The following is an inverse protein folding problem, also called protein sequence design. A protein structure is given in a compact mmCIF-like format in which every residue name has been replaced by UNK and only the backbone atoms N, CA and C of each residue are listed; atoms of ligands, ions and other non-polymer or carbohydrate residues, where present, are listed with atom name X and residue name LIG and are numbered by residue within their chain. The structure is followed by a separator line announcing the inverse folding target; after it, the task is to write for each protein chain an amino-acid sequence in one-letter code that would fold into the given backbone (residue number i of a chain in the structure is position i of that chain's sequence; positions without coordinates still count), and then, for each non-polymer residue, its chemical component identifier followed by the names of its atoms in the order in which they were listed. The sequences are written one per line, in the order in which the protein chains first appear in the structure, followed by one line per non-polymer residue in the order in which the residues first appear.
data_IF_493489288099
#
_entry.id   IF_493489288099
#
_cell.length_a   1.000
_cell.length_b   1.000
_cell.length_c   1.000
_cell.angle_alpha   90.00
_cell.angle_beta   90.00
_cell.angle_gamma   90.00
#
_symmetry.space_group_name_H-M   'P 1'
#
loop_
_entity.id
_entity.type
_entity.pdbx_description
1 polymer ?
#
# COMPACT_ATOMS: atom_id res chain seq x y z
N UNK A 1 6.78 -7.61 -26.21
CA UNK A 1 7.02 -7.97 -24.64
C UNK A 1 6.10 -8.47 -24.46
N UNK A 2 5.44 -9.55 -23.16
CA UNK A 2 4.31 -9.63 -22.51
C UNK A 2 3.84 -8.31 -21.60
N UNK A 3 2.87 -8.59 -21.68
CA UNK A 3 2.05 -7.20 -20.74
C UNK A 3 2.58 -7.84 -19.16
N UNK A 4 3.34 -7.19 -18.30
CA UNK A 4 3.26 -7.55 -16.56
C UNK A 4 1.81 -7.28 -16.49
N UNK A 5 1.55 -8.38 -15.56
CA UNK A 5 0.16 -8.37 -15.12
C UNK A 5 0.38 -7.88 -13.19
N UNK A 6 -1.04 -7.21 -13.92
CA UNK A 6 -1.45 -5.46 -13.25
C UNK A 6 -2.70 -6.30 -11.87
N UNK A 7 -2.75 -5.95 -10.48
CA UNK A 7 -3.31 -5.88 -9.70
C UNK A 7 -3.69 -4.83 -9.13
N UNK A 8 -4.88 -4.59 -8.75
CA UNK A 8 -5.04 -3.11 -8.19
C UNK A 8 -5.20 -3.83 -6.49
N UNK A 9 -5.35 -2.52 -5.28
CA UNK A 9 -5.60 -2.63 -4.21
C UNK A 9 -6.61 -1.56 -4.00
N UNK A 10 -7.60 -1.74 -3.48
CA UNK A 10 -8.73 -0.69 -2.52
C UNK A 10 -8.99 -0.80 -1.30
N UNK A 11 -9.18 0.23 -0.26
CA UNK A 11 -10.08 -0.10 1.07
C UNK A 11 -11.13 0.55 0.97
N UNK A 12 -12.43 -0.37 1.34
CA UNK A 12 -13.56 0.42 1.36
C UNK A 12 -14.14 1.10 2.49
N UNK A 13 -12.85 1.51 3.13
CA UNK A 13 -13.03 2.50 4.75
C UNK A 13 -14.87 2.51 4.39
N UNK A 14 -14.97 4.03 5.34
CA UNK A 14 -16.56 3.81 5.04
C UNK A 14 -17.21 5.03 3.71
N UNK A 15 -16.84 4.34 2.70
CA UNK A 15 -17.34 4.69 1.29
C UNK A 15 -19.13 4.22 1.25
N UNK A 16 -19.67 5.16 0.32
CA UNK A 16 -20.54 4.57 -0.23
C UNK A 16 -20.49 3.34 -1.19
N UNK A 17 -21.41 2.56 -1.77
CA UNK A 17 -21.13 1.71 -3.04
C UNK A 17 -21.27 2.43 -4.09
N UNK A 18 -21.63 3.64 -4.38
CA UNK A 18 -21.59 4.46 -5.32
C UNK A 18 -20.48 5.11 -5.85
N UNK A 19 -19.53 5.26 -4.94
CA UNK A 19 -18.15 5.98 -4.94
C UNK A 19 -17.39 4.54 -5.02
N UNK A 20 -17.64 3.72 -4.38
CA UNK A 20 -16.93 2.27 -4.90
C UNK A 20 -16.52 1.61 -6.32
N UNK A 21 -17.96 2.32 -6.84
CA UNK A 21 -18.03 2.40 -8.14
C UNK A 21 -17.04 3.14 -8.98
N UNK A 22 -17.35 4.12 -8.69
CA UNK A 22 -17.07 5.25 -9.30
C UNK A 22 -15.37 5.22 -9.82
N UNK A 23 -14.80 4.72 -8.78
CA UNK A 23 -13.62 4.71 -8.56
C UNK A 23 -12.74 3.04 -9.39
N UNK A 24 -13.77 2.10 -9.04
CA UNK A 24 -13.54 0.81 -9.95
C UNK A 24 -13.71 1.05 -11.19
N UNK A 25 -14.72 2.17 -11.58
CA UNK A 25 -15.01 1.96 -13.35
C UNK A 25 -13.27 3.02 -14.10
N UNK A 26 -13.40 3.71 -13.28
CA UNK A 26 -11.89 4.83 -13.59
C UNK A 26 -10.64 4.22 -13.65
N UNK A 27 -10.60 2.92 -12.84
CA UNK A 27 -9.69 1.80 -13.14
C UNK A 27 -9.96 0.83 -14.15
N UNK A 28 -10.96 1.02 -14.72
CA UNK A 28 -11.63 0.07 -15.58
C UNK A 28 -11.55 -1.92 -15.23
N UNK A 29 -11.55 -1.74 -13.49
CA UNK A 29 -11.86 -3.11 -13.22
C UNK A 29 -13.21 -3.73 -13.13
N UNK A 30 -13.18 -4.94 -13.52
CA UNK A 30 -14.38 -6.00 -13.78
C UNK A 30 -14.73 -6.77 -12.75
N UNK A 31 -13.37 -7.34 -12.02
CA UNK A 31 -13.25 -8.08 -11.17
C UNK A 31 -13.30 -7.32 -9.81
N UNK A 32 -13.75 -7.49 -8.43
CA UNK A 32 -13.21 -6.95 -7.11
C UNK A 32 -13.31 -8.29 -6.59
N UNK A 33 -12.02 -8.96 -5.94
CA UNK A 33 -11.88 -9.25 -4.77
C UNK A 33 -11.80 -9.45 -3.50
N UNK A 34 -12.95 -10.02 -2.72
CA UNK A 34 -12.79 -9.47 -1.28
C UNK A 34 -12.27 -10.67 -0.20
N UNK A 35 -11.49 -9.93 0.20
CA UNK A 35 -10.18 -10.80 1.15
C UNK A 35 -10.08 -10.50 2.35
N UNK A 36 -11.34 -9.85 2.94
CA UNK A 36 -11.63 -10.22 4.07
C UNK A 36 -11.84 -11.60 4.95
N UNK A 37 -11.72 -11.71 5.94
CA UNK A 37 -12.28 -13.41 6.50
C UNK A 37 -13.40 -13.25 6.87
N UNK A 38 -13.90 -11.77 7.35
CA UNK A 38 -15.15 -11.78 7.93
C UNK A 38 -15.87 -10.73 7.35
N UNK A 39 -16.58 -10.62 5.88
CA UNK A 39 -16.92 -9.76 4.99
C UNK A 39 -18.34 -9.23 5.50
N UNK A 40 -18.56 -9.08 6.72
CA UNK A 40 -19.72 -8.67 7.38
C UNK A 40 -19.48 -7.37 8.44
N UNK A 41 -19.98 -6.25 8.75
CA UNK A 41 -20.23 -5.49 8.89
C UNK A 41 -21.57 -4.79 9.88
N UNK A 42 -21.27 -4.27 11.42
CA UNK A 42 -22.86 -3.78 11.62
C UNK A 42 -22.47 -1.67 10.94
N UNK A 43 -21.23 -1.39 11.19
CA UNK A 43 -21.19 -0.33 11.03
C UNK A 43 -21.53 0.25 9.57
N UNK A 44 -20.30 -1.11 8.45
CA UNK A 44 -20.67 -0.60 7.02
C UNK A 44 -21.65 -1.88 6.50
N UNK A 45 -22.91 -1.88 6.84
CA UNK A 45 -23.63 -2.91 6.03
C UNK A 45 -23.87 -2.99 4.66
N UNK A 46 -23.72 -2.33 3.92
CA UNK A 46 -23.53 -1.27 2.81
C UNK A 46 -22.15 -2.51 2.20
N UNK A 47 -21.06 -2.65 2.79
CA UNK A 47 -20.37 -4.02 2.15
C UNK A 47 -20.27 -5.23 3.17
N UNK A 48 -21.45 -5.91 3.23
CA UNK A 48 -21.40 -7.13 3.67
C UNK A 48 -21.80 -7.72 2.54
N UNK A 49 -21.34 -8.88 2.51
CA UNK A 49 -20.36 -10.52 1.13
C UNK A 49 -22.10 -10.38 -0.19
N UNK A 50 -23.27 -10.09 0.76
CA UNK A 50 -24.98 -10.49 0.10
C UNK A 50 -25.09 -9.21 -0.47
N UNK A 51 -24.58 -8.05 -0.16
CA UNK A 51 -25.35 -6.68 -0.31
C UNK A 51 -24.37 -6.04 -1.35
N UNK A 52 -22.81 -6.51 -0.94
CA UNK A 52 -21.75 -6.06 -2.53
C UNK A 52 -22.02 -6.66 -3.26
N UNK A 53 -22.11 -8.47 -3.27
CA UNK A 53 -22.27 -9.05 -4.49
C UNK A 53 -23.45 -8.73 -4.92
N UNK A 54 -24.51 -8.56 -4.74
CA UNK A 54 -26.23 -8.15 -5.48
C UNK A 54 -25.74 -6.44 -6.18
N UNK A 55 -24.87 -5.84 -5.26
CA UNK A 55 -24.79 -4.81 -5.94
C UNK A 55 -23.91 -4.16 -7.09
N UNK A 56 -22.93 -5.19 -7.05
CA UNK A 56 -21.94 -5.29 -7.71
C UNK A 56 -22.25 -6.08 -9.28
N UNK A 57 -23.00 -7.00 -8.96
CA UNK A 57 -23.82 -8.11 -10.38
C UNK A 57 -24.37 -7.36 -11.04
N UNK A 58 -25.11 -6.00 -10.33
CA UNK A 58 -26.29 -5.40 -11.44
C UNK A 58 -25.29 -4.15 -11.93
N UNK A 59 -24.30 -4.16 -11.93
CA UNK A 59 -23.19 -3.27 -12.51
C UNK A 59 -22.28 -4.02 -13.53
N UNK A 60 -22.06 -4.72 -13.48
CA UNK A 60 -21.10 -6.28 -14.56
C UNK A 60 -20.19 -6.08 -13.99
N UNK A 61 -19.41 -5.69 -12.70
CA UNK A 61 -18.44 -5.96 -11.82
C UNK A 61 -18.62 -7.49 -11.04
N UNK A 62 -17.31 -8.44 -11.41
CA UNK A 62 -17.71 -9.87 -11.09
C UNK A 62 -17.54 -9.47 -9.24
N UNK A 63 -18.21 -10.29 -8.03
CA UNK A 63 -17.34 -10.30 -6.86
C UNK A 63 -17.34 -11.79 -6.35
N UNK A 64 -16.07 -11.75 -5.58
CA UNK A 64 -15.60 -13.06 -5.33
C UNK A 64 -15.16 -12.96 -4.13
N UNK A 65 -15.35 -13.75 -3.01
CA UNK A 65 -15.06 -13.30 -1.50
C UNK A 65 -13.89 -14.50 -1.51
N UNK A 66 -12.59 -14.29 -1.03
CA UNK A 66 -11.35 -15.41 -0.91
C UNK A 66 -11.02 -15.51 0.59
N UNK A 67 -11.55 -16.11 1.14
CA UNK A 67 -11.15 -16.19 2.58
C UNK A 67 -9.68 -16.59 2.93
N UNK A 68 -9.27 -17.47 2.21
CA UNK A 68 -7.29 -17.80 1.46
C UNK A 68 -6.75 -16.59 1.98
N UNK A 69 -7.25 -15.34 1.12
CA UNK A 69 -6.46 -14.62 1.60
C UNK A 69 -6.61 -13.87 2.95
N UNK A 70 -8.01 -13.84 3.54
CA UNK A 70 -8.26 -13.32 4.60
C UNK A 70 -7.16 -12.99 5.83
N UNK A 71 -6.90 -12.06 6.77
CA UNK A 71 -6.45 -11.47 7.57
C UNK A 71 -7.18 -12.56 8.95
N UNK A 72 -6.85 -11.97 9.96
CA UNK A 72 -6.87 -12.43 11.54
C UNK A 72 -6.24 -13.98 11.54
N UNK A 73 -4.97 -14.07 11.58
CA UNK A 73 -4.19 -14.78 11.56
C UNK A 73 -3.15 -14.54 12.33
N UNK A 74 -2.93 -15.82 13.58
CA UNK A 74 -2.52 -15.69 14.70
C UNK A 74 -0.28 -16.01 14.73
N UNK A 75 -0.13 -15.02 14.99
CA UNK A 75 1.33 -15.30 14.98
C UNK A 75 1.92 -16.65 15.81
N UNK A 76 3.06 -17.23 15.51
CA UNK A 76 3.48 -18.43 15.85
C UNK A 76 4.64 -18.10 16.62
N UNK A 77 4.80 -18.89 17.83
CA UNK A 77 5.62 -18.54 19.07
C UNK A 77 6.86 -18.30 18.30
N UNK A 78 7.37 -19.68 17.30
CA UNK A 78 8.97 -19.24 16.84
C UNK A 78 8.77 -18.44 15.35
N UNK A 79 8.36 -17.46 15.39
CA UNK A 79 7.87 -16.24 13.97
C UNK A 79 9.39 -16.05 13.53
N UNK A 80 9.62 -16.17 12.45
CA UNK A 80 10.88 -15.50 12.05
C UNK A 80 10.31 -14.31 11.63
N UNK A 81 9.45 -13.81 11.37
CA UNK A 81 8.83 -12.00 11.02
C UNK A 81 8.63 -11.01 12.11
N UNK A 82 9.64 -11.29 12.96
CA UNK A 82 9.75 -10.31 14.11
C UNK A 82 9.98 -9.31 14.05
N UNK A 83 9.77 -8.89 12.54
CA UNK A 83 10.48 -7.17 12.10
C UNK A 83 8.75 -6.02 12.52
N UNK A 84 7.63 -7.29 12.39
CA UNK A 84 6.33 -6.77 12.69
C UNK A 84 6.62 -6.45 14.11
N UNK A 85 6.30 -5.60 15.07
CA UNK A 85 5.77 -5.54 16.24
C UNK A 85 4.01 -5.71 16.30
N UNK A 86 3.09 -5.59 15.49
CA UNK A 86 2.02 -6.20 15.50
C UNK A 86 2.30 -7.40 15.83
N UNK A 87 1.25 -8.04 16.30
CA UNK A 87 0.81 -9.43 16.39
C UNK A 87 0.14 -10.05 14.83
N UNK A 88 -0.93 -9.40 14.69
CA UNK A 88 -1.85 -9.38 13.45
C UNK A 88 -1.10 -9.33 12.15
N UNK A 89 -0.21 -8.56 11.95
CA UNK A 89 0.87 -8.22 11.19
C UNK A 89 2.00 -9.26 10.72
N UNK A 90 2.27 -10.15 11.93
CA UNK A 90 3.27 -10.70 11.92
C UNK A 90 2.33 -12.26 11.99
N UNK A 91 1.33 -12.52 12.10
CA UNK A 91 0.41 -13.73 12.38
C UNK A 91 -0.12 -13.46 10.77
N UNK A 92 0.03 -12.92 10.10
CA UNK A 92 -0.20 -12.72 8.36
C UNK A 92 1.42 -13.36 7.67
N UNK A 93 2.10 -12.48 8.06
CA UNK A 93 3.60 -12.58 7.39
C UNK A 93 3.63 -14.57 7.59
N UNK A 94 3.68 -15.04 9.10
CA UNK A 94 3.70 -16.37 9.18
C UNK A 94 3.06 -16.95 8.35
N UNK A 95 1.60 -16.61 8.22
CA UNK A 95 0.25 -17.27 7.28
C UNK A 95 1.55 -17.62 5.68
N UNK A 96 2.22 -16.03 5.61
CA UNK A 96 2.10 -16.07 3.81
C UNK A 96 3.72 -17.68 3.58
N UNK A 97 3.70 -18.38 4.60
CA UNK A 97 4.66 -19.22 4.46
C UNK A 97 3.96 -20.62 4.36
N UNK A 98 2.84 -20.70 4.64
CA UNK A 98 2.04 -21.84 4.07
C UNK A 98 1.87 -22.13 2.87
N UNK A 99 1.41 -23.49 2.18
CA UNK A 99 1.09 -23.81 1.02
C UNK A 99 -0.72 -22.99 0.66
N UNK A 100 -1.27 -22.82 1.93
CA UNK A 100 -2.54 -22.64 1.29
C UNK A 100 -2.52 -20.96 1.22
N UNK A 101 -2.00 -20.25 1.61
CA UNK A 101 -1.57 -18.91 1.31
C UNK A 101 -0.97 -18.66 0.03
N UNK A 102 -0.07 -19.57 -0.58
CA UNK A 102 0.44 -19.73 -2.17
C UNK A 102 -0.97 -20.23 -2.79
N UNK A 103 -1.42 -21.10 -2.65
CA UNK A 103 -2.60 -21.87 -3.19
C UNK A 103 -3.72 -20.18 -3.22
N UNK A 104 -3.82 -19.43 -2.75
CA UNK A 104 -4.71 -18.47 -2.37
C UNK A 104 -4.11 -17.67 -3.79
N UNK A 105 -2.32 -17.18 -3.48
CA UNK A 105 -2.00 -16.67 -4.41
C UNK A 105 -1.95 -16.68 -5.62
N UNK A 106 -2.04 -18.04 -6.54
CA UNK A 106 -2.28 -18.47 -7.34
C UNK A 106 -3.47 -18.87 -7.99
N UNK A 107 -3.98 -18.50 -7.04
CA UNK A 107 -6.25 -18.66 -7.81
C UNK A 107 -5.93 -17.34 -7.53
N UNK A 108 -5.57 -16.22 -7.30
CA UNK A 108 -5.46 -14.83 -7.51
C UNK A 108 -5.01 -14.35 -8.63
N UNK A 109 -3.95 -14.65 -8.87
CA UNK A 109 -2.98 -14.70 -10.38
C UNK A 109 -4.15 -15.21 -11.22
N UNK A 110 -4.78 -16.07 -11.58
CA UNK A 110 -5.59 -16.91 -12.18
C UNK A 110 -6.44 -16.04 -13.31
N UNK A 111 -7.22 -15.22 -11.86
CA UNK A 111 -8.52 -14.49 -11.89
C UNK A 111 -8.15 -13.39 -12.30
N UNK A 112 -6.40 -13.02 -12.09
CA UNK A 112 -6.09 -11.58 -12.70
C UNK A 112 -5.82 -11.65 -13.91
N UNK A 113 -5.18 -12.65 -14.46
CA UNK A 113 -5.20 -13.37 -15.94
C UNK A 113 -6.37 -12.99 -16.68
N UNK A 114 -7.19 -13.20 -16.49
CA UNK A 114 -8.87 -13.02 -17.14
C UNK A 114 -9.41 -11.77 -17.03
N UNK A 115 -9.19 -10.99 -16.20
CA UNK A 115 -9.92 -9.73 -16.14
C UNK A 115 -9.34 -8.85 -14.87
N UNK A 116 -9.26 -7.76 -15.43
CA UNK A 116 -8.70 -6.54 -14.78
C UNK A 116 -9.46 -6.62 -12.81
N UNK A 117 -8.47 -6.81 -12.16
CA UNK A 117 -9.21 -6.88 -10.62
C UNK A 117 -8.38 -6.15 -9.79
N UNK A 118 -9.15 -5.81 -8.70
CA UNK A 118 -9.04 -4.79 -7.51
C UNK A 118 -9.26 -6.46 -6.83
N UNK A 119 -8.16 -6.08 -5.11
CA UNK A 119 -8.06 -6.91 -3.89
C UNK A 119 -8.77 -5.76 -3.01
N UNK A 120 -9.24 -6.11 -1.98
CA UNK A 120 -10.24 -5.46 -1.03
C UNK A 120 -9.88 -6.11 0.16
N UNK A 121 -9.71 -4.50 1.58
CA UNK A 121 -10.46 -4.98 2.61
C UNK A 121 -11.31 -3.70 3.57
N UNK A 122 -11.05 -3.60 4.28
CA UNK A 122 -11.95 -2.66 5.25
C UNK A 122 -10.84 -1.27 5.51
N UNK A 123 -9.41 -1.47 5.79
CA UNK A 123 -8.86 -0.03 6.17
C UNK A 123 -8.94 0.76 4.61
N UNK A 124 -8.78 1.99 5.09
CA UNK A 124 -8.73 3.37 3.94
C UNK A 124 -7.30 2.55 3.00
N UNK A 125 -6.44 2.82 3.80
CA UNK A 125 -4.63 2.75 3.50
C UNK A 125 -4.12 1.15 3.49
N UNK A 126 -2.89 0.77 2.91
CA UNK A 126 -2.65 -0.40 2.51
C UNK A 126 -1.27 -0.49 4.01
N UNK A 127 -1.36 0.55 4.42
CA UNK A 127 -0.06 0.23 5.44
C UNK A 127 -0.58 -0.48 6.91
N UNK A 128 -1.96 0.12 6.38
CA UNK A 128 -2.42 -0.53 8.45
C UNK A 128 -3.77 -1.97 7.89
N UNK A 129 -3.56 -2.49 6.66
CA UNK A 129 -4.03 -3.89 6.47
C UNK A 129 -2.86 -4.71 5.61
N UNK A 130 -3.63 -5.95 6.36
CA UNK A 130 -3.12 -7.33 5.51
C UNK A 130 -2.60 -6.88 3.70
N UNK A 131 -3.58 -6.46 3.40
CA UNK A 131 -3.54 -6.23 2.02
C UNK A 131 -2.31 -5.73 1.45
N UNK A 132 -1.21 -4.73 1.77
CA UNK A 132 0.00 -4.47 1.92
C UNK A 132 0.91 -5.88 1.83
N UNK A 133 0.40 -7.16 2.71
CA UNK A 133 1.76 -8.03 2.92
C UNK A 133 1.03 -8.90 1.37
N UNK A 134 -0.36 -9.24 0.78
CA UNK A 134 -0.53 -9.64 0.22
C UNK A 134 0.44 -8.77 -1.35
N UNK A 135 -0.13 -7.59 -1.33
CA UNK A 135 0.68 -6.85 -2.37
C UNK A 135 2.53 -6.76 -2.79
N UNK A 136 3.00 -7.31 -1.28
CA UNK A 136 4.22 -7.84 -1.21
C UNK A 136 4.72 -8.73 -1.73
N UNK A 137 3.60 -9.99 -1.63
CA UNK A 137 3.79 -11.55 -2.30
C UNK A 137 3.76 -11.33 -3.86
N UNK A 138 2.70 -10.24 -4.28
CA UNK A 138 2.42 -10.38 -5.99
C UNK A 138 3.88 -9.86 -6.10
N UNK A 139 3.78 -8.60 -5.85
CA UNK A 139 5.62 -7.86 -5.98
C UNK A 139 6.79 -8.34 -6.73
N UNK A 140 6.70 -9.24 -5.22
CA UNK A 140 8.11 -10.34 -5.39
C UNK A 140 8.02 -11.29 -7.02
N UNK A 141 6.30 -12.10 -7.19
CA UNK A 141 6.27 -12.22 -8.09
C UNK A 141 5.89 -11.87 -9.74
N UNK A 142 6.96 -10.31 -9.31
CA UNK A 142 6.81 -9.39 -10.44
C UNK A 142 5.20 -8.87 -11.01
N UNK A 143 4.33 -9.06 -10.46
CA UNK A 143 3.11 -8.63 -10.54
C UNK A 143 3.16 -7.13 -10.50
N UNK A 144 2.65 -5.84 -11.26
CA UNK A 144 2.61 -4.89 -11.06
C UNK A 144 1.59 -4.51 -9.94
N UNK A 145 1.88 -3.95 -8.80
CA UNK A 145 0.21 -3.71 -7.78
C UNK A 145 0.51 -1.83 -7.99
N UNK A 146 -0.82 -1.59 -7.64
CA UNK A 146 -0.90 -0.44 -7.97
C UNK A 146 -2.23 0.03 -6.39
N UNK A 147 -1.79 0.13 -5.62
CA UNK A 147 -2.60 1.03 -4.28
C UNK A 147 -3.51 2.33 -4.82
N UNK A 148 -4.85 1.61 -5.07
CA UNK A 148 -6.01 3.16 -5.13
C UNK A 148 -6.32 3.98 -4.02
N UNK A 149 -6.33 5.06 -3.78
CA UNK A 149 -6.95 5.45 -3.00
C UNK A 149 -8.57 7.17 -3.26
N UNK A 150 -8.13 6.94 -4.30
CA UNK A 150 -9.60 7.48 -5.43
C UNK A 150 -9.54 7.42 -6.88
N UNK A 151 -10.76 8.04 -7.41
CA UNK A 151 -10.45 7.93 -8.81
C UNK A 151 -9.42 8.63 -9.73
N UNK A 152 -8.88 9.78 -9.01
CA UNK A 152 -7.54 10.14 -9.76
C UNK A 152 -6.22 9.92 -8.74
N UNK A 153 -6.00 9.02 -8.27
CA UNK A 153 -5.14 8.84 -6.84
C UNK A 153 -5.35 7.24 -6.62
N UNK A 154 -3.53 7.26 -7.26
CA UNK A 154 -3.18 6.18 -7.10
C UNK A 154 -1.46 6.31 -7.08
N UNK A 155 -1.29 4.68 -6.17
CA UNK A 155 0.48 4.87 -6.31
C UNK A 155 0.53 3.57 -6.51
N UNK A 156 2.23 2.88 -7.45
CA UNK A 156 2.54 1.53 -7.18
C UNK A 156 2.73 1.55 -5.60
N UNK A 157 2.48 0.31 -5.60
CA UNK A 157 3.03 -0.48 -4.62
C UNK A 157 4.47 -0.88 -4.47
N UNK A 158 5.12 -0.12 -3.04
CA UNK A 158 6.47 -0.50 -2.78
C UNK A 158 6.39 -1.27 -1.46
N UNK A 159 7.61 -2.62 -1.98
CA UNK A 159 7.76 -3.28 -0.84
C UNK A 159 8.06 -2.90 0.58
N UNK A 160 7.52 -3.63 1.94
CA UNK A 160 7.87 -3.27 3.28
C UNK A 160 9.16 -3.17 2.96
N UNK A 161 10.07 -1.98 3.69
CA UNK A 161 11.36 -1.83 3.70
C UNK A 161 12.01 -2.74 4.21
N UNK A 162 11.64 -3.50 5.34
CA UNK A 162 13.01 -4.46 6.11
C UNK A 162 12.05 -6.03 5.66
N UNK A 163 12.07 -6.03 4.56
CA UNK A 163 11.17 -7.69 4.07
C UNK A 163 12.81 -8.13 3.27
N UNK A 164 12.75 -9.34 3.35
CA UNK A 164 13.62 -9.98 2.56
C UNK A 164 13.01 -11.05 1.77
N UNK A 165 13.66 -11.02 0.43
CA UNK A 165 13.17 -11.97 -0.88
C UNK A 165 14.34 -13.10 -0.67
N UNK A 166 13.79 -14.14 -0.97
CA UNK A 166 14.43 -15.51 -1.62
C UNK A 166 13.48 -15.85 -2.41
N UNK A 167 13.54 -15.82 -3.54
CA UNK A 167 12.94 -16.54 -4.99
C UNK A 167 11.42 -15.77 -4.37
N UNK A 168 10.62 -16.57 -4.97
CA UNK A 168 8.99 -16.10 -4.69
C UNK A 168 8.71 -16.43 -2.85
N UNK A 169 9.81 -16.46 -1.72
CA UNK A 169 9.25 -16.82 -0.63
C UNK A 169 10.03 -14.81 0.10
N UNK A 170 9.17 -14.28 0.81
CA UNK A 170 9.26 -13.19 1.54
C UNK A 170 8.93 -12.99 3.00
N UNK A 171 9.84 -13.00 4.14
CA UNK A 171 9.84 -12.84 5.12
C UNK A 171 10.11 -11.60 5.89
N UNK A 172 10.02 -11.29 7.23
CA UNK A 172 10.15 -10.00 7.61
C UNK A 172 10.80 -9.74 9.04
N UNK A 173 12.12 -10.17 8.90
CA UNK A 173 13.05 -10.48 10.45
C UNK A 173 13.14 -9.10 11.42
N UNK A 174 13.57 -9.30 11.89
CA UNK A 174 13.75 -7.70 12.37
C UNK A 174 15.23 -7.19 12.11
N UNK A 175 14.74 -5.95 11.89
CA UNK A 175 16.05 -5.07 11.60
C UNK A 175 17.34 -5.27 12.65
N UNK A 176 18.97 -5.25 11.85
CA UNK A 176 19.90 -5.22 12.69
C UNK A 176 20.16 -4.20 13.85
N UNK A 177 19.48 -3.20 13.28
CA UNK A 177 19.14 -1.88 14.36
C UNK A 177 18.52 -2.14 15.70
N UNK A 178 17.37 -3.14 15.77
CA UNK A 178 16.26 -2.99 16.38
C UNK A 178 17.12 -4.04 17.28
N UNK A 179 17.66 -5.06 17.31
CA UNK A 179 18.58 -5.82 17.99
C UNK A 179 19.38 -5.19 19.32
N UNK A 180 19.97 -4.01 18.65
CA UNK A 180 21.31 -3.34 19.67
C UNK A 180 20.30 -2.86 20.62
N UNK A 181 19.02 -2.28 20.49
CA UNK A 181 18.19 -1.64 21.53
C UNK A 181 17.87 -2.43 22.13
N UNK A 182 17.20 -3.81 22.10
CA UNK A 182 16.81 -5.28 22.92
C UNK A 182 17.95 -5.67 23.16
N UNK A 183 18.98 -5.34 23.08
CA UNK A 183 20.55 -6.13 24.09
C UNK A 183 21.13 -5.13 24.86
N UNK A 184 20.56 -4.25 25.30
CA UNK A 184 20.80 -2.96 26.36
C UNK A 184 22.39 -2.28 26.22
N UNK A 185 22.89 -2.73 24.78
CA UNK A 185 24.56 -2.30 24.52
C UNK A 185 24.26 -0.65 24.52
N UNK A 186 25.20 0.56 24.89
CA UNK A 186 24.97 1.73 24.88
C UNK A 186 25.91 2.37 23.55
N UNK A 187 25.13 3.22 22.89
CA UNK A 187 25.71 3.83 21.85
C UNK A 187 26.89 4.99 22.12
N UNK A 188 28.18 3.84 21.77
CA UNK A 188 29.14 4.87 21.54
C UNK A 188 28.38 6.34 21.04
N UNK A 189 29.03 7.55 21.52
CA UNK A 189 28.44 8.61 21.11
C UNK A 189 29.64 8.90 19.74
N UNK A 190 29.03 9.68 18.75
CA UNK A 190 30.02 9.77 17.66
C UNK A 190 30.46 11.55 18.00
N UNK A 191 31.62 11.73 17.69
CA UNK A 191 31.95 12.73 18.06
C UNK A 191 31.48 13.94 17.49
N UNK A 192 31.19 14.91 18.28
CA UNK A 192 30.62 16.09 17.49
C UNK A 192 31.65 17.34 17.03
N UNK A 193 31.89 17.20 15.90
CA UNK A 193 32.83 18.37 15.03
C UNK A 193 32.24 19.81 15.64
N UNK A 194 32.72 20.42 16.51
CA UNK A 194 32.67 22.03 16.57
C UNK A 194 33.24 22.36 15.23
N UNK A 195 32.15 23.84 14.44
CA UNK A 195 32.68 24.37 14.13
C UNK A 195 33.31 25.58 14.43
N UNK A 196 34.37 25.90 14.29
CA UNK A 196 34.90 27.17 14.53
C UNK A 196 35.49 28.19 13.25
N UNK A 197 34.48 29.72 13.69
CA UNK A 197 34.54 30.27 12.45
C UNK A 197 35.14 31.99 13.43
N UNK A 198 35.87 32.26 13.00
CA UNK A 198 36.16 33.99 12.83
C UNK A 198 37.92 34.09 12.16
N UNK A 199 37.92 35.03 11.11
CA UNK A 199 37.81 36.11 10.74
C UNK A 199 38.46 37.03 10.15
N UNK A 200 38.25 37.56 9.03
CA UNK A 200 39.59 38.36 8.20
C UNK A 200 38.78 39.32 7.15
N UNK A 201 39.04 39.95 7.00
CA UNK A 201 37.98 41.40 5.90
C UNK A 201 39.10 41.96 5.30
N UNK A 202 38.73 41.98 3.77
CA UNK A 202 38.74 43.53 3.20
C UNK A 202 38.35 43.87 1.56
N UNK A 203 36.89 44.67 0.93
CA UNK A 203 37.34 45.38 0.56
C UNK A 203 37.15 45.08 -0.95
N UNK A 204 36.44 45.36 -1.93
CA UNK A 204 35.81 46.96 -2.46
C UNK A 204 35.09 46.83 -3.62
N UNK A 205 34.26 47.79 -3.92
CA UNK A 205 34.07 48.24 -5.28
C UNK A 205 32.81 47.88 -6.00
N UNK A 206 31.68 48.39 -5.46
CA UNK A 206 30.29 49.34 -6.24
C UNK A 206 30.87 49.78 -7.41
N UNK A 207 29.83 50.05 -8.99
CA UNK A 207 28.44 50.27 -8.60
C UNK A 207 27.44 49.88 -9.92
N UNK A 208 26.55 49.68 -10.10
CA UNK A 208 25.08 49.69 -10.61
C UNK A 208 25.17 49.48 -12.30
N UNK A 209 23.93 49.21 -12.44
CA UNK A 209 22.45 49.71 -12.97
C UNK A 209 21.07 48.69 -12.71
N UNK A 210 20.01 49.42 -12.52
CA UNK A 210 18.96 49.90 -12.66
C UNK A 210 18.54 49.54 -14.23
N UNK A 211 17.28 48.38 -13.98
CA UNK A 211 15.97 49.22 -15.24
C UNK A 211 14.86 48.30 -14.35
N UNK A 212 13.42 49.07 -14.47
CA UNK A 212 12.23 48.68 -14.52
C UNK A 212 11.68 47.57 -15.75
N UNK A 213 10.76 46.50 -15.57
CA UNK A 213 9.40 46.47 -16.04
C UNK A 213 8.66 45.45 -15.58
N UNK A 214 7.82 46.64 -15.04
CA UNK A 214 6.40 46.16 -14.98
C UNK A 214 5.71 45.89 -16.24
N UNK A 215 4.40 44.83 -15.63
CA UNK A 215 3.20 44.94 -15.66
C UNK A 215 2.14 44.04 -16.04
N UNK A 216 0.92 44.50 -14.99
CA UNK A 216 -0.48 43.33 -14.86
C UNK A 216 -1.48 43.35 -16.27
N UNK A 217 -1.70 42.22 -15.92
CA UNK A 217 -3.23 41.81 -16.41
C UNK A 217 -4.17 41.38 -15.64
N UNK A 218 -5.40 41.61 -15.21
CA UNK A 218 -6.81 41.18 -14.74
C UNK A 218 -7.56 40.65 -15.98
N UNK A 219 -8.07 39.92 -15.69
CA UNK A 219 -9.90 39.34 -16.34
C UNK A 219 -9.88 38.20 -16.17
N UNK A 220 -10.86 37.18 -15.32
CA UNK A 220 -12.31 37.51 -15.45
C UNK A 220 -12.93 36.53 -16.45
N UNK A 221 -14.00 35.74 -15.80
CA UNK A 221 -15.46 35.08 -16.51
C UNK A 221 -15.58 34.87 -18.17
N UNK A 222 -16.33 33.80 -18.25
CA UNK A 222 -17.09 33.03 -18.83
C UNK A 222 -17.47 31.90 -18.74
N UNK A 223 -18.61 30.83 -18.47
CA UNK A 223 -19.60 30.82 -18.23
C UNK A 223 -19.81 30.05 -19.92
N UNK A 224 -19.71 28.73 -20.04
CA UNK A 224 -21.08 27.92 -20.29
C UNK A 224 -20.83 26.44 -19.73
#
# INVERSE_FOLDING_TARGET
MARRQEIFTLGHSTRSLDELVKILRAYGVRRLVDVRTIPRSRHNPQFNKETLGKFLRNRRINYRHMKSLGGLRHARVDSVNQGFRNKSFRGYADYMQTPAFEAGIRKLLDLAAKKPTVIVCAEAVPWRCHRSLIADALTIRNVHVVNIFSETNSRPHALTSFAKVKSKIITYPPNRETRRFAAGLPMNRVPTSKASGTTGARSSSVPRTMTNGSTARKSAQRRF
#
